data_IF_865116294021
#
_entry.id   IF_865116294021
#
_cell.length_a   1.000
_cell.length_b   1.000
_cell.length_c   1.000
_cell.angle_alpha   90.00
_cell.angle_beta   90.00
_cell.angle_gamma   90.00
#
_symmetry.space_group_name_H-M   'P 1'
#
loop_
_entity.id
_entity.type
_entity.pdbx_description
1 polymer ?
#
# COMPACT_ATOMS: atom_id res chain seq x y z
N UNK A 1 -12.01 3.30 -12.22
CA UNK A 1 -12.10 2.15 -10.91
C UNK A 1 -13.32 2.04 -10.95
N UNK A 2 -14.06 0.99 -10.94
CA UNK A 2 -15.16 0.38 -10.44
C UNK A 2 -14.68 0.54 -8.93
N UNK A 3 -15.52 0.77 -8.35
CA UNK A 3 -14.80 1.38 -7.08
C UNK A 3 -15.08 0.21 -5.77
N UNK A 4 -14.33 0.22 -5.26
CA UNK A 4 -14.11 -0.85 -3.45
C UNK A 4 -13.71 -2.14 -3.68
N UNK A 5 -13.89 -3.18 -4.47
CA UNK A 5 -13.88 -4.92 -4.54
C UNK A 5 -12.60 -4.88 -4.58
N UNK A 6 -11.61 -4.27 -5.78
CA UNK A 6 -10.95 -4.69 -6.59
C UNK A 6 -9.11 -4.74 -5.44
N UNK A 7 -9.20 -3.87 -4.64
CA UNK A 7 -7.88 -3.47 -4.13
C UNK A 7 -8.06 -4.21 -2.34
N UNK A 8 -9.30 -4.62 -1.67
CA UNK A 8 -8.92 -5.56 -1.05
C UNK A 8 -8.87 -7.20 -1.28
N UNK A 9 -9.75 -7.46 -2.26
CA UNK A 9 -9.47 -8.77 -3.19
C UNK A 9 -7.73 -8.87 -3.68
N UNK A 10 -7.15 -7.84 -4.31
CA UNK A 10 -5.72 -8.20 -4.26
C UNK A 10 -4.92 -8.43 -2.93
N UNK A 11 -5.38 -7.50 -2.08
CA UNK A 11 -4.63 -7.99 -0.88
C UNK A 11 -4.82 -9.12 0.10
N UNK A 12 -6.10 -9.94 -0.31
CA UNK A 12 -6.69 -11.03 0.15
C UNK A 12 -5.63 -12.09 -0.82
N UNK A 13 -5.15 -12.00 -1.97
CA UNK A 13 -4.70 -12.78 -2.83
C UNK A 13 -2.99 -12.77 -2.41
N UNK A 14 -2.39 -11.16 -1.78
CA UNK A 14 -1.21 -11.09 -0.90
C UNK A 14 -1.22 -11.87 0.16
N UNK A 15 -2.06 -13.07 0.77
CA UNK A 15 -2.10 -13.45 2.11
C UNK A 15 -2.54 -12.42 3.06
N UNK A 16 -2.83 -11.48 2.91
CA UNK A 16 -3.88 -10.40 3.95
C UNK A 16 -5.07 -10.85 4.22
N UNK A 17 -5.15 -10.86 5.42
CA UNK A 17 -6.93 -11.30 5.54
C UNK A 17 -7.48 -10.13 6.98
N UNK A 18 -8.86 -9.89 7.26
CA UNK A 18 -9.66 -9.18 8.01
C UNK A 18 -9.11 -7.62 7.59
N UNK A 19 -8.88 -7.20 5.96
CA UNK A 19 -9.36 -6.18 5.68
C UNK A 19 -10.12 -5.40 5.82
N UNK A 20 -9.81 -4.21 6.61
CA UNK A 20 -10.93 -2.66 6.97
C UNK A 20 -10.48 -1.74 6.29
N UNK A 21 -11.30 -1.26 5.97
CA UNK A 21 -11.32 0.25 5.43
C UNK A 21 -11.63 1.22 6.22
N UNK A 22 -9.97 2.28 6.84
CA UNK A 22 -10.42 2.89 7.67
C UNK A 22 -10.73 4.31 6.97
N UNK A 23 -12.15 4.93 7.22
CA UNK A 23 -12.15 6.35 7.14
C UNK A 23 -11.89 7.71 7.66
N UNK A 24 -11.00 7.49 9.08
CA UNK A 24 -10.50 8.32 9.49
C UNK A 24 -9.28 8.62 9.08
N UNK A 25 -9.85 10.60 8.59
CA UNK A 25 -8.29 10.90 7.52
C UNK A 25 -7.63 11.27 9.22
N UNK A 26 -7.95 11.71 10.08
CA UNK A 26 -7.31 11.85 11.49
C UNK A 26 -5.85 10.60 11.78
N UNK A 27 -5.83 9.68 11.23
CA UNK A 27 -4.95 8.53 11.95
C UNK A 27 -3.76 9.07 11.09
N UNK A 28 -3.04 9.54 10.40
CA UNK A 28 -2.32 10.31 9.52
C UNK A 28 -2.24 9.51 7.74
N UNK A 29 -3.57 9.30 7.34
CA UNK A 29 -4.09 8.99 6.45
C UNK A 29 -4.08 7.29 5.96
N UNK A 30 -3.95 6.46 6.80
CA UNK A 30 -4.07 5.25 6.98
C UNK A 30 -5.33 4.86 5.73
N UNK A 31 -5.26 4.53 5.10
CA UNK A 31 -7.09 3.54 4.65
C UNK A 31 -7.49 2.52 4.89
N UNK A 32 -6.05 1.77 5.14
CA UNK A 32 -6.63 0.02 5.43
C UNK A 32 -6.02 -0.67 6.04
N UNK A 33 -6.55 -1.41 7.16
CA UNK A 33 -6.20 -2.36 8.00
C UNK A 33 -6.39 -3.41 7.48
N UNK A 34 -5.11 -4.52 7.93
CA UNK A 34 -5.39 -5.62 7.35
C UNK A 34 -4.22 -6.62 8.21
N UNK A 35 -4.40 -7.70 7.85
CA UNK A 35 -3.11 -8.55 8.68
C UNK A 35 -2.89 -9.49 7.88
N UNK A 36 -1.42 -9.61 8.07
CA UNK A 36 -0.94 -10.94 6.91
C UNK A 36 -1.01 -12.08 7.81
N UNK A 37 -1.53 -13.17 7.11
CA UNK A 37 -1.03 -13.98 7.53
C UNK A 37 0.24 -15.18 7.45
N UNK A 38 1.19 -14.72 8.08
CA UNK A 38 2.64 -15.35 8.33
C UNK A 38 2.51 -16.49 7.86
N UNK A 39 2.99 -16.44 7.00
CA UNK A 39 3.68 -18.14 5.66
C UNK A 39 3.89 -19.13 6.86
N UNK A 40 5.11 -19.52 6.96
CA UNK A 40 5.82 -20.91 7.73
C UNK A 40 5.95 -20.74 9.31
N UNK A 41 5.96 -18.96 10.19
CA UNK A 41 5.71 -18.98 11.25
C UNK A 41 3.88 -19.08 12.18
N UNK A 42 3.07 -18.87 11.45
CA UNK A 42 2.20 -18.70 11.35
C UNK A 42 1.82 -17.50 12.38
N UNK A 43 2.64 -16.83 12.40
CA UNK A 43 2.61 -15.53 13.01
C UNK A 43 1.87 -14.08 12.23
N UNK A 44 0.60 -14.27 12.68
CA UNK A 44 -0.39 -13.14 12.00
C UNK A 44 0.30 -11.76 12.71
N UNK A 45 0.49 -10.60 11.87
CA UNK A 45 0.50 -9.30 12.52
C UNK A 45 -0.16 -8.49 11.53
N UNK A 46 -0.25 -7.14 12.40
CA UNK A 46 -1.06 -5.81 11.67
C UNK A 46 -0.22 -5.52 10.75
N UNK A 47 -0.87 -4.70 9.71
CA UNK A 47 -0.21 -4.31 8.42
C UNK A 47 -1.52 -3.24 8.36
N UNK A 48 -0.88 -1.77 8.17
CA UNK A 48 -1.58 -0.35 7.87
C UNK A 48 -1.08 -0.25 6.49
N UNK A 49 -2.10 0.56 5.36
CA UNK A 49 -2.01 0.44 4.15
C UNK A 49 -2.58 2.00 3.85
N UNK A 50 -1.58 2.48 3.05
CA UNK A 50 -2.26 4.28 2.78
C UNK A 50 -1.95 4.22 1.39
N UNK A 51 -3.01 4.57 0.93
CA UNK A 51 -3.20 5.14 -0.81
C UNK A 51 -3.29 7.08 -1.31
N UNK A 52 -2.14 7.05 -1.27
CA UNK A 52 -2.00 8.65 -2.40
C UNK A 52 -2.32 8.85 -3.60
N UNK A 53 -3.51 9.14 -4.61
CA UNK A 53 -3.87 9.46 -5.60
C UNK A 53 -3.20 10.66 -5.70
N UNK A 54 -1.70 11.14 -6.28
CA UNK A 54 -1.03 12.09 -6.96
C UNK A 54 -1.72 11.80 -8.56
N UNK A 55 -1.99 13.13 -9.39
CA UNK A 55 -2.48 12.57 -10.95
C UNK A 55 -1.17 13.22 -11.32
N UNK A 56 -0.02 14.00 -11.06
CA UNK A 56 0.95 14.57 -11.82
C UNK A 56 2.36 14.61 -10.91
N UNK A 57 2.41 14.25 -9.86
CA UNK A 57 3.64 14.78 -8.81
C UNK A 57 3.61 13.53 -8.08
N UNK A 58 5.28 13.08 -8.09
CA UNK A 58 6.36 12.23 -7.18
C UNK A 58 5.76 12.33 -6.19
N UNK A 59 6.35 11.39 -5.45
CA UNK A 59 5.95 11.35 -3.66
C UNK A 59 7.41 11.60 -2.95
N UNK A 60 7.27 11.87 -1.92
CA UNK A 60 8.41 12.53 -1.52
C UNK A 60 8.87 12.01 -0.32
N UNK A 61 9.84 11.96 0.51
CA UNK A 61 10.37 11.54 1.61
C UNK A 61 8.99 11.89 2.91
N UNK A 62 8.56 12.74 2.74
CA UNK A 62 7.44 13.65 3.66
C UNK A 62 6.42 12.69 4.04
N UNK A 63 6.29 11.88 2.73
CA UNK A 63 4.76 11.19 2.66
C UNK A 63 5.43 9.65 3.49
N UNK A 64 6.63 9.32 3.09
CA UNK A 64 7.29 8.37 3.20
C UNK A 64 7.18 8.28 4.74
N UNK A 65 8.05 9.64 5.21
CA UNK A 65 7.95 9.32 7.32
C UNK A 65 6.84 9.62 7.53
N UNK A 66 5.53 10.22 7.09
CA UNK A 66 4.28 9.86 7.52
C UNK A 66 4.07 8.79 7.85
N UNK A 67 4.19 7.56 6.64
CA UNK A 67 3.59 6.22 6.86
C UNK A 67 4.50 6.01 8.01
N UNK A 68 5.68 5.55 8.50
CA UNK A 68 6.73 5.90 9.46
C UNK A 68 5.99 5.73 11.00
N UNK A 69 5.72 6.92 10.77
CA UNK A 69 4.77 7.45 12.22
C UNK A 69 3.65 6.42 11.83
N UNK A 70 2.61 6.62 11.29
CA UNK A 70 1.82 6.11 11.32
C UNK A 70 1.57 4.21 11.42
N UNK A 71 2.73 3.54 11.25
CA UNK A 71 3.03 1.86 11.57
C UNK A 71 3.43 2.34 13.05
N UNK A 72 4.04 2.98 13.65
CA UNK A 72 4.27 3.32 15.26
C UNK A 72 3.00 3.35 15.85
N UNK A 73 2.13 4.47 15.36
CA UNK A 73 1.13 4.96 16.24
C UNK A 73 -0.29 3.61 16.24
N UNK A 74 -0.04 2.97 15.02
CA UNK A 74 -0.80 2.01 14.67
C UNK A 74 -0.50 0.64 15.79
N UNK A 75 0.84 0.49 15.86
CA UNK A 75 1.71 -0.39 16.35
C UNK A 75 1.49 -1.79 15.22
N UNK A 76 1.53 -1.21 14.36
CA UNK A 76 1.54 -2.08 13.25
C UNK A 76 3.04 -2.86 12.98
N UNK A 77 3.08 -3.98 12.59
CA UNK A 77 4.46 -4.48 12.01
C UNK A 77 5.09 -4.09 10.63
N UNK A 78 4.24 -4.02 10.00
CA UNK A 78 4.55 -3.54 8.39
C UNK A 78 3.61 -2.39 8.27
N UNK A 79 4.06 -1.29 6.99
CA UNK A 79 3.55 -0.48 6.28
C UNK A 79 3.73 -0.65 4.90
N UNK A 80 2.72 -0.30 4.19
CA UNK A 80 2.41 -0.37 2.63
C UNK A 80 1.72 1.07 2.37
N UNK A 81 2.71 1.77 1.32
CA UNK A 81 2.27 2.78 0.90
C UNK A 81 2.03 2.44 -0.58
N UNK A 82 0.98 2.81 -1.33
CA UNK A 82 0.20 2.52 -2.25
C UNK A 82 0.20 3.90 -3.25
N UNK A 83 0.82 4.36 -4.26
CA UNK A 83 0.16 5.54 -4.61
C UNK A 83 -0.09 5.26 -6.66
N UNK A 84 -0.85 5.86 -7.32
CA UNK A 84 -1.16 5.70 -8.85
C UNK A 84 0.00 6.64 -9.81
N UNK A 85 0.92 7.37 -8.52
CA UNK A 85 2.32 8.12 -9.35
C UNK A 85 3.45 7.20 -9.41
N UNK A 86 4.31 8.19 -9.25
CA UNK A 86 5.98 7.43 -9.07
C UNK A 86 6.63 7.62 -7.49
N UNK A 87 7.41 7.25 -7.28
CA UNK A 87 7.94 7.77 -5.83
C UNK A 87 9.59 8.68 -6.11
N UNK A 88 9.59 9.49 -5.66
CA UNK A 88 11.44 10.17 -5.69
C UNK A 88 12.49 9.04 -5.45
N UNK A 89 13.62 9.22 -6.29
CA UNK A 89 14.97 8.66 -5.79
C UNK A 89 15.16 8.70 -3.82
N UNK A 90 14.67 9.62 -3.58
CA UNK A 90 15.05 9.90 -2.15
C UNK A 90 14.40 8.91 -1.32
N UNK A 91 12.48 9.26 -1.67
CA UNK A 91 11.89 8.22 -1.03
C UNK A 91 12.23 6.90 -1.14
N UNK A 92 12.17 6.47 -2.26
CA UNK A 92 13.21 5.08 -2.70
C UNK A 92 14.30 4.46 -1.43
N UNK A 93 15.16 5.36 -1.88
CA UNK A 93 16.23 4.95 -0.24
C UNK A 93 16.16 5.31 0.72
N UNK A 94 15.12 6.19 1.16
CA UNK A 94 14.60 6.31 2.34
C UNK A 94 13.98 4.99 3.02
N UNK A 95 12.80 4.64 2.40
CA UNK A 95 12.19 3.56 2.75
C UNK A 95 13.29 1.92 2.63
N UNK A 96 14.67 1.84 2.06
CA UNK A 96 15.70 1.11 1.87
C UNK A 96 15.60 1.00 3.23
N UNK A 97 16.00 2.06 4.35
CA UNK A 97 16.19 1.72 5.43
C UNK A 97 15.34 1.67 6.94
N UNK A 98 14.26 0.99 6.34
CA UNK A 98 13.19 0.83 6.98
C UNK A 98 12.68 -0.44 6.42
N UNK A 99 13.02 -1.88 6.84
CA UNK A 99 12.97 -3.09 5.98
C UNK A 99 11.33 -3.69 6.14
N UNK A 100 10.25 -2.78 6.92
CA UNK A 100 8.98 -2.63 7.38
C UNK A 100 8.12 -2.48 5.91
N UNK A 101 8.56 -1.43 5.24
CA UNK A 101 7.80 -0.73 4.44
C UNK A 101 8.02 -1.47 3.35
N UNK A 102 6.62 -1.27 2.80
CA UNK A 102 6.13 -1.92 0.91
C UNK A 102 5.57 -0.32 -0.10
N UNK A 103 6.69 -0.09 -0.55
CA UNK A 103 6.31 1.05 -1.43
C UNK A 103 6.06 0.61 -3.01
N UNK A 104 4.70 0.51 -3.36
CA UNK A 104 4.15 0.20 -4.52
C UNK A 104 3.64 1.85 -5.44
N UNK A 105 4.38 1.76 -6.47
CA UNK A 105 4.05 2.63 -7.25
C UNK A 105 2.73 2.24 -8.68
N UNK A 106 2.67 2.93 -9.32
CA UNK A 106 1.68 2.71 -10.93
C UNK A 106 2.38 1.38 -11.10
N UNK A 107 3.30 1.44 -11.69
CA UNK A 107 3.93 0.33 -12.71
C UNK A 107 4.26 -1.05 -11.90
N UNK A 108 4.39 -1.17 -11.11
CA UNK A 108 4.41 -2.09 -9.72
C UNK A 108 2.92 -2.54 -9.77
N UNK A 109 2.16 -1.82 -8.81
CA UNK A 109 0.58 -1.74 -8.85
C UNK A 109 0.02 -2.55 -10.21
N UNK A 110 0.55 -1.93 -11.23
CA UNK A 110 0.06 -2.68 -12.41
C UNK A 110 0.45 -4.17 -12.91
N UNK A 111 1.99 -4.55 -12.56
CA UNK A 111 2.15 -5.76 -12.88
C UNK A 111 1.62 -6.63 -11.61
N UNK A 112 1.62 -6.32 -10.11
CA UNK A 112 0.99 -7.23 -9.34
C UNK A 112 -0.59 -7.42 -9.80
N UNK A 113 -1.57 -6.54 -10.14
CA UNK A 113 -2.59 -6.66 -10.84
C UNK A 113 -2.62 -7.75 -11.56
N UNK A 114 -2.26 -7.72 -12.43
CA UNK A 114 -2.07 -8.49 -14.03
C UNK A 114 -1.33 -9.94 -13.87
N UNK A 115 -0.41 -9.59 -12.32
CA UNK A 115 -0.39 -11.60 -12.14
C UNK A 115 -1.53 -11.78 -10.97
N UNK A 116 -1.77 -11.13 -10.41
CA UNK A 116 -2.93 -11.53 -9.64
C UNK A 116 -4.29 -12.07 -9.96
N UNK A 117 -4.96 -11.65 -11.19
CA UNK A 117 -6.41 -11.25 -12.05
C UNK A 117 -5.88 -12.14 -13.29
N UNK A 118 -5.00 -11.88 -14.14
CA UNK A 118 -4.43 -11.92 -15.50
C UNK A 118 -4.73 -10.70 -16.10
N UNK A 119 -3.59 -10.51 -17.04
CA UNK A 119 -3.50 -9.22 -17.69
C UNK A 119 -5.06 -8.74 -18.31
N UNK A 120 -4.98 -7.49 -18.46
CA UNK A 120 -6.19 -7.04 -19.47
C UNK A 120 -7.04 -6.67 -17.88
N UNK A 121 -7.20 -7.71 -16.67
CA UNK A 121 -8.55 -7.54 -16.09
C UNK A 121 -8.19 -6.06 -15.66
N UNK A 122 -7.44 -5.78 -14.78
CA UNK A 122 -7.57 -4.18 -14.18
C UNK A 122 -6.79 -3.02 -15.34
N UNK A 123 -6.87 -2.01 -15.92
CA UNK A 123 -5.66 -0.94 -16.33
C UNK A 123 -6.45 0.03 -15.54
N UNK A 124 -4.95 0.62 -14.80
CA UNK A 124 -4.85 2.09 -14.22
C UNK A 124 -4.31 3.08 -15.33
N UNK A 125 -5.54 3.60 -15.67
CA UNK A 125 -5.50 4.65 -16.32
C UNK A 125 -4.34 6.02 -16.10
N UNK A 126 -3.81 6.50 -16.69
CA UNK A 126 -3.37 7.74 -16.58
C UNK A 126 -5.04 9.08 -16.52
N UNK A 127 -5.07 9.75 -15.61
CA UNK A 127 -5.56 10.84 -15.53
C UNK A 127 -4.38 11.79 -15.43
N UNK A 128 -3.96 12.20 -16.99
CA UNK A 128 -3.43 13.21 -17.16
C UNK A 128 -4.31 14.50 -17.36
#
# INVERSE_FOLDING_TARGET
MRRGSSFNQWLIKRNYSEVSVTRNVRDGGVDVVAYHQGGVTNKRYKVIVQCKRYATKQVDIDVVEELVESVKKQQAKEGMLVTTSTFSRRAKEFAKSHRYLDLIDRDELQQQLNMAFGANYYCITNHS
#
